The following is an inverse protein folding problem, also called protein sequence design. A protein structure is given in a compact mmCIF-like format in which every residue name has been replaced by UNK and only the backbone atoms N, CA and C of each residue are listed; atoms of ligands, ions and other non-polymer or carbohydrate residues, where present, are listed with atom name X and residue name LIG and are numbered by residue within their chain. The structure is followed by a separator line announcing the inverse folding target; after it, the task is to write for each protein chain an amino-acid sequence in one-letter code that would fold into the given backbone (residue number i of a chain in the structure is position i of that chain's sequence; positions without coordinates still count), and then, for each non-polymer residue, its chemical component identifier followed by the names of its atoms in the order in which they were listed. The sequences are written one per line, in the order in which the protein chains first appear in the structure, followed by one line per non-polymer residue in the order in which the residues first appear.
data_IF_669909716487
#
_entry.id   IF_669909716487
#
_cell.length_a   1.000
_cell.length_b   1.000
_cell.length_c   1.000
_cell.angle_alpha   90.00
_cell.angle_beta   90.00
_cell.angle_gamma   90.00
#
_symmetry.space_group_name_H-M   'P 1'
#
loop_
_entity.id
_entity.type
_entity.pdbx_description
1 polymer ?
#
# COMPACT_ATOMS: atom_id res chain seq x y z
N UNK A 1 42.22 22.61 9.36
CA UNK A 1 41.51 21.11 9.38
C UNK A 1 40.10 21.54 9.61
N UNK A 2 39.15 21.61 8.28
CA UNK A 2 38.02 21.84 8.15
C UNK A 2 37.40 20.97 8.32
N UNK A 3 35.87 20.01 9.08
CA UNK A 3 35.68 19.39 8.91
C UNK A 3 35.01 18.64 7.71
N UNK A 4 35.42 17.66 7.04
CA UNK A 4 34.46 17.13 5.79
C UNK A 4 33.00 17.27 5.91
N UNK A 5 32.13 17.52 5.59
CA UNK A 5 30.55 17.97 5.57
C UNK A 5 30.31 16.32 4.87
N UNK A 6 29.92 15.28 5.56
CA UNK A 6 29.17 14.07 5.36
C UNK A 6 28.43 14.92 4.28
N UNK A 7 27.98 14.70 3.10
CA UNK A 7 26.85 14.53 2.04
C UNK A 7 25.80 13.57 2.49
N UNK A 8 24.67 13.77 3.27
CA UNK A 8 23.85 13.19 2.86
C UNK A 8 23.45 12.70 1.73
N UNK A 9 23.35 11.93 1.02
CA UNK A 9 22.77 11.22 -0.13
C UNK A 9 21.45 11.20 -0.32
N UNK A 10 20.74 11.67 -0.46
CA UNK A 10 18.86 11.52 -0.90
C UNK A 10 19.05 10.49 -1.25
N UNK A 11 18.48 9.57 -0.14
CA UNK A 11 18.43 8.11 -1.38
C UNK A 11 16.85 8.19 -2.05
N UNK A 12 15.72 9.46 -1.84
CA UNK A 12 14.68 9.17 -2.41
C UNK A 12 15.24 10.17 -3.81
N UNK A 13 16.52 10.46 -4.59
CA UNK A 13 16.89 11.36 -5.59
C UNK A 13 16.61 10.13 -6.44
N UNK A 14 17.19 8.97 -6.50
CA UNK A 14 17.20 7.90 -6.71
C UNK A 14 15.80 7.19 -8.02
N UNK A 15 15.12 7.42 -7.62
CA UNK A 15 13.75 6.90 -8.82
C UNK A 15 13.01 8.36 -9.86
N UNK A 16 13.27 9.45 -8.65
CA UNK A 16 13.36 10.48 -9.95
C UNK A 16 14.31 10.67 -11.11
N UNK A 17 13.78 10.19 -11.90
CA UNK A 17 14.14 10.94 -13.22
C UNK A 17 14.43 11.74 -13.69
N UNK A 18 15.85 12.45 -13.89
CA UNK A 18 15.64 13.99 -13.81
C UNK A 18 15.17 14.26 -15.12
N UNK A 19 14.01 15.40 -15.63
CA UNK A 19 13.82 15.67 -16.94
C UNK A 19 14.63 15.82 -17.46
N UNK A 20 14.94 14.81 -19.16
CA UNK A 20 15.42 15.38 -19.99
C UNK A 20 14.79 16.96 -20.42
N UNK A 21 15.06 17.82 -21.11
CA UNK A 21 14.49 19.27 -21.45
C UNK A 21 13.15 19.20 -22.00
N UNK A 22 12.45 18.07 -22.66
CA UNK A 22 11.24 17.70 -23.38
C UNK A 22 10.35 17.29 -22.28
N UNK A 23 10.11 16.28 -21.68
CA UNK A 23 9.54 15.77 -20.67
C UNK A 23 8.70 16.24 -19.53
N UNK A 24 7.79 17.08 -19.03
CA UNK A 24 8.04 17.45 -17.88
C UNK A 24 7.88 16.50 -16.94
N UNK A 25 7.79 16.71 -15.64
CA UNK A 25 7.35 15.52 -14.31
C UNK A 25 5.63 14.73 -14.81
N UNK A 26 6.12 13.29 -14.96
CA UNK A 26 4.76 12.94 -15.00
C UNK A 26 3.94 12.86 -13.66
N UNK A 27 4.19 13.30 -12.45
CA UNK A 27 3.40 13.65 -11.41
C UNK A 27 3.12 14.63 -10.99
N UNK A 28 1.95 15.03 -10.51
CA UNK A 28 1.36 16.17 -10.32
C UNK A 28 1.92 16.91 -8.98
N UNK A 29 1.54 18.16 -9.24
CA UNK A 29 2.64 19.21 -8.04
C UNK A 29 2.17 18.87 -6.54
N UNK A 30 0.97 18.15 -6.46
CA UNK A 30 0.32 17.39 -5.48
C UNK A 30 1.10 16.03 -4.68
N UNK A 31 1.78 14.96 -5.63
CA UNK A 31 1.89 13.88 -5.57
C UNK A 31 3.97 14.13 -5.51
N UNK A 32 4.30 15.30 -5.61
CA UNK A 32 5.69 15.98 -5.70
C UNK A 32 5.59 16.46 -3.89
N UNK A 33 4.99 17.07 -3.43
CA UNK A 33 4.73 17.98 -2.08
C UNK A 33 4.74 16.61 -1.69
N UNK A 34 3.76 15.42 -1.73
CA UNK A 34 3.71 14.17 -0.87
C UNK A 34 5.01 13.50 -0.74
N UNK A 35 5.72 13.65 -1.65
CA UNK A 35 6.79 12.40 -1.75
C UNK A 35 8.06 13.60 -1.62
N UNK A 36 8.46 15.06 -1.50
CA UNK A 36 9.32 15.55 -0.80
C UNK A 36 9.07 15.79 0.31
N UNK A 37 7.96 16.07 0.52
CA UNK A 37 7.49 16.82 2.86
C UNK A 37 6.53 15.78 2.88
N UNK A 38 6.73 14.14 3.25
CA UNK A 38 5.98 13.15 3.38
C UNK A 38 5.49 13.83 4.87
N UNK A 39 4.32 13.75 4.71
CA UNK A 39 3.17 13.75 5.99
C UNK A 39 3.20 12.50 6.90
N UNK A 40 3.21 12.79 8.42
CA UNK A 40 3.17 11.77 9.11
C UNK A 40 4.71 10.97 9.14
N UNK A 41 5.15 10.93 8.05
CA UNK A 41 6.73 9.66 8.15
C UNK A 41 7.26 9.62 9.38
N UNK A 42 7.38 8.46 9.94
CA UNK A 42 8.67 8.22 10.92
C UNK A 42 10.03 7.92 10.53
N UNK A 43 10.71 8.98 10.83
CA UNK A 43 12.14 8.57 11.09
C UNK A 43 13.02 8.04 11.53
N UNK A 44 12.25 7.56 12.91
CA UNK A 44 12.97 6.81 13.81
C UNK A 44 11.73 5.79 14.46
N UNK A 45 11.94 4.47 14.94
CA UNK A 45 10.72 3.79 15.03
C UNK A 45 10.91 3.33 16.91
N UNK A 46 11.99 3.32 17.40
CA UNK A 46 11.64 3.87 18.84
C UNK A 46 11.18 4.52 19.85
N UNK A 47 10.62 5.72 19.16
CA UNK A 47 9.80 6.25 20.23
C UNK A 47 8.14 6.55 19.99
N UNK A 48 7.46 5.56 19.29
CA UNK A 48 6.43 5.29 18.87
C UNK A 48 5.62 4.04 19.25
N UNK A 49 5.20 4.38 20.80
CA UNK A 49 4.73 3.23 21.82
C UNK A 49 3.35 3.06 21.60
N UNK A 50 2.71 2.09 22.33
CA UNK A 50 0.68 2.33 22.70
C UNK A 50 0.28 2.62 20.98
N UNK A 51 0.57 1.49 19.71
CA UNK A 51 0.42 1.60 18.72
C UNK A 51 0.02 0.12 18.44
N UNK A 52 -0.48 0.49 16.93
CA UNK A 52 -1.05 -0.77 16.68
C UNK A 52 -0.12 -0.93 14.97
N UNK A 53 0.16 -1.99 14.88
CA UNK A 53 1.44 -2.23 13.70
C UNK A 53 0.11 -3.22 12.74
N UNK A 54 0.72 -2.58 11.63
CA UNK A 54 0.32 -3.27 10.01
C UNK A 54 2.02 -3.38 9.65
N UNK A 55 2.24 -4.24 8.43
CA UNK A 55 3.36 -4.14 8.03
C UNK A 55 3.01 -5.48 6.75
N UNK A 56 3.53 -4.70 5.72
CA UNK A 56 3.37 -5.77 4.43
C UNK A 56 5.02 -5.28 3.63
N UNK A 57 4.82 -6.32 2.16
CA UNK A 57 6.20 -6.29 1.61
C UNK A 57 7.12 -6.88 2.48
N UNK A 58 8.35 -6.80 1.93
CA UNK A 58 9.76 -7.49 2.28
C UNK A 58 10.88 -6.81 1.89
N UNK A 59 11.63 -6.15 2.68
CA UNK A 59 12.62 -5.52 3.14
C UNK A 59 13.95 -6.13 1.58
N UNK A 60 13.41 -7.90 1.67
CA UNK A 60 14.31 -7.98 0.47
C UNK A 60 13.91 -8.12 -0.74
N UNK A 61 12.85 -7.44 -1.14
CA UNK A 61 11.92 -7.35 -2.26
C UNK A 61 12.18 -5.96 -2.66
N UNK A 62 12.45 -4.91 -2.08
CA UNK A 62 12.98 -3.36 -1.99
C UNK A 62 11.80 -2.76 -1.99
N UNK A 63 10.26 -3.38 -1.79
CA UNK A 63 8.63 -2.72 -1.30
C UNK A 63 8.99 -3.82 0.18
N UNK A 64 9.09 -2.45 1.06
CA UNK A 64 8.23 -2.78 2.53
C UNK A 64 7.45 -1.58 2.80
N UNK A 65 6.62 -1.82 3.71
CA UNK A 65 5.89 -0.43 4.29
C UNK A 65 5.58 -1.38 5.93
N UNK A 66 5.40 -0.19 6.52
CA UNK A 66 5.32 -0.67 8.04
C UNK A 66 4.52 0.88 8.13
N UNK A 67 3.47 0.26 9.15
CA UNK A 67 2.34 1.46 9.40
C UNK A 67 2.17 1.11 11.17
N UNK A 68 1.44 2.38 11.73
CA UNK A 68 1.52 2.75 13.49
C UNK A 68 0.32 3.29 13.26
N UNK A 69 -1.24 2.96 14.00
CA UNK A 69 -2.00 3.05 14.37
C UNK A 69 -1.88 3.41 15.48
N UNK A 70 -2.82 5.11 16.34
CA UNK A 70 -3.26 5.14 16.84
C UNK A 70 -4.90 5.38 16.97
N UNK A 71 -5.83 4.36 17.81
CA UNK A 71 -7.32 4.58 17.75
C UNK A 71 -7.77 4.55 18.74
N UNK A 72 -9.12 5.66 18.31
CA UNK A 72 -9.10 5.82 20.42
C UNK A 72 -10.69 5.44 20.01
N UNK A 73 -11.73 5.49 20.90
CA UNK A 73 -13.15 5.62 21.13
C UNK A 73 -13.21 6.80 21.20
N UNK A 74 -14.23 7.64 21.25
CA UNK A 74 -14.93 8.71 21.15
C UNK A 74 -15.85 8.81 22.01
N UNK A 75 -16.41 9.61 22.22
CA UNK A 75 -17.61 9.92 23.34
C UNK A 75 -19.14 9.15 23.40
N UNK A 76 -19.21 9.31 21.63
CA UNK A 76 -19.98 8.29 20.51
C UNK A 76 -19.89 7.37 20.62
N UNK A 77 -18.93 6.41 21.31
CA UNK A 77 -18.81 5.00 21.06
C UNK A 77 -18.13 4.62 19.64
N UNK A 78 -17.74 5.46 19.07
CA UNK A 78 -17.04 5.31 17.16
C UNK A 78 -15.82 5.23 17.80
N UNK A 79 -14.80 4.20 17.43
CA UNK A 79 -13.20 4.00 16.95
C UNK A 79 -12.73 4.57 15.93
N UNK A 80 -12.12 5.37 16.12
CA UNK A 80 -11.37 6.19 14.90
C UNK A 80 -9.88 6.12 14.82
N UNK A 81 -9.40 6.34 13.84
CA UNK A 81 -8.15 6.80 13.82
C UNK A 81 -7.64 8.13 13.85
N UNK A 82 -6.70 8.06 15.08
CA UNK A 82 -6.59 9.53 15.36
C UNK A 82 -4.86 10.25 15.39
N UNK A 83 -4.32 8.70 15.54
CA UNK A 83 -2.69 8.71 14.30
C UNK A 83 -2.00 7.97 13.82
N UNK A 84 -1.75 8.48 12.68
CA UNK A 84 -1.08 7.36 11.58
C UNK A 84 0.92 7.81 11.42
N UNK A 85 1.58 7.11 11.96
CA UNK A 85 2.42 6.63 11.55
C UNK A 85 3.58 5.74 10.78
N UNK A 86 3.73 6.07 9.79
CA UNK A 86 4.68 4.81 8.65
C UNK A 86 6.08 5.40 8.41
N UNK A 87 6.51 4.42 7.51
CA UNK A 87 7.86 3.84 7.06
C UNK A 87 7.60 2.80 5.91
N UNK A 88 8.65 3.06 4.81
CA UNK A 88 8.49 2.62 3.55
C UNK A 88 10.10 2.60 3.10
N UNK A 89 10.39 1.60 2.26
CA UNK A 89 11.42 1.81 1.42
C UNK A 89 10.87 1.67 0.18
N UNK A 90 9.67 1.73 -0.01
CA UNK A 90 9.01 1.67 -1.47
C UNK A 90 9.68 3.25 -2.55
N UNK A 91 9.57 3.00 -3.66
CA UNK A 91 9.14 3.86 -4.96
C UNK A 91 8.56 5.33 -4.44
N UNK A 92 8.59 6.74 -5.35
CA UNK A 92 8.53 7.56 -5.25
C UNK A 92 6.31 7.92 -4.98
N UNK A 93 6.16 7.08 -5.77
CA UNK A 93 4.82 6.60 -5.75
C UNK A 93 3.95 6.38 -4.92
N UNK A 94 4.61 5.02 -4.02
CA UNK A 94 4.57 4.39 -2.37
C UNK A 94 4.54 5.61 -0.82
N UNK A 95 5.58 6.28 -1.62
CA UNK A 95 5.66 7.58 -0.55
C UNK A 95 4.78 8.54 -0.46
N UNK A 96 4.52 9.09 -2.00
CA UNK A 96 3.19 9.82 -1.61
C UNK A 96 1.86 9.16 -1.62
N UNK A 97 1.59 8.13 -1.81
CA UNK A 97 0.58 7.51 -1.69
C UNK A 97 0.21 7.47 -0.45
N UNK A 98 0.79 6.92 0.76
CA UNK A 98 1.39 6.43 1.73
C UNK A 98 1.06 7.68 2.72
N UNK A 99 1.74 8.43 2.58
CA UNK A 99 1.68 10.32 2.32
C UNK A 99 0.38 10.56 2.94
N UNK A 100 -0.70 10.78 1.45
CA UNK A 100 -1.84 11.02 1.28
C UNK A 100 -2.80 10.40 2.61
N UNK A 101 -2.68 9.29 2.26
CA UNK A 101 -3.65 8.20 2.98
C UNK A 101 -3.54 8.37 4.33
N UNK A 102 -2.01 9.00 5.08
CA UNK A 102 -1.89 9.08 6.24
C UNK A 102 -2.54 10.32 6.53
N UNK A 103 -2.58 10.93 5.86
CA UNK A 103 -3.60 12.64 6.05
C UNK A 103 -5.04 12.66 6.01
N UNK A 104 -5.65 11.68 4.67
CA UNK A 104 -7.11 11.27 5.02
C UNK A 104 -7.59 10.67 5.66
N UNK A 105 -6.75 9.86 6.85
CA UNK A 105 -7.50 8.74 7.80
C UNK A 105 -7.48 9.39 9.52
N UNK A 106 -6.26 10.63 9.51
CA UNK A 106 -6.39 11.59 10.54
C UNK A 106 -6.89 12.82 10.76
N UNK A 107 -7.32 13.59 9.37
CA UNK A 107 -8.05 14.83 9.26
C UNK A 107 -9.42 14.89 10.17
N UNK A 108 -9.58 15.70 10.50
CA UNK A 108 -11.16 16.21 11.12
C UNK A 108 -11.29 15.46 11.92
N UNK A 109 -10.23 15.22 13.03
CA UNK A 109 -10.55 14.17 14.10
C UNK A 109 -10.55 12.69 14.20
N UNK A 110 -9.82 12.66 12.86
CA UNK A 110 -10.03 11.02 12.86
C UNK A 110 -10.94 9.98 12.41
N UNK A 111 -10.65 9.42 11.23
CA UNK A 111 -11.51 8.76 10.36
C UNK A 111 -12.23 7.07 11.56
N UNK A 112 -13.17 6.92 10.90
CA UNK A 112 -13.79 5.76 11.93
C UNK A 112 -13.46 4.36 10.97
N UNK A 113 -13.02 3.29 11.83
CA UNK A 113 -12.50 2.47 11.35
C UNK A 113 -13.89 1.54 10.60
N UNK A 114 -14.46 1.69 10.33
CA UNK A 114 -15.63 1.05 9.18
C UNK A 114 -14.98 1.89 8.06
N UNK A 115 -15.09 3.33 7.90
CA UNK A 115 -14.98 3.71 6.97
C UNK A 115 -13.35 3.88 6.11
N UNK A 116 -12.56 3.92 6.89
CA UNK A 116 -10.96 3.26 6.92
C UNK A 116 -11.33 2.47 5.56
N UNK A 117 -11.36 1.17 6.07
CA UNK A 117 -11.64 -0.32 5.83
C UNK A 117 -12.53 -0.54 4.42
N UNK A 118 -13.55 0.60 4.09
CA UNK A 118 -13.74 1.09 2.75
C UNK A 118 -13.02 2.16 1.59
N UNK A 119 -12.09 2.46 2.49
CA UNK A 119 -11.20 3.39 1.22
C UNK A 119 -10.59 2.34 0.20
N UNK A 120 -9.88 2.99 -1.00
CA UNK A 120 -9.64 2.19 -1.97
C UNK A 120 -8.17 2.98 -2.62
N UNK A 121 -7.51 2.25 -3.52
CA UNK A 121 -6.33 2.99 -3.73
C UNK A 121 -6.86 4.30 -4.71
N UNK A 122 -8.15 3.97 -5.64
CA UNK A 122 -8.78 5.07 -6.33
C UNK A 122 -9.00 6.38 -5.72
N UNK A 123 -9.29 6.23 -4.64
CA UNK A 123 -9.41 7.14 -3.66
C UNK A 123 -8.61 7.98 -3.12
N UNK A 124 -7.37 7.60 -2.68
CA UNK A 124 -5.92 7.66 -2.43
C UNK A 124 -5.68 8.61 -4.12
N UNK A 125 -5.50 7.85 -5.18
CA UNK A 125 -5.62 8.68 -6.44
C UNK A 125 -5.88 9.81 -7.17
N UNK A 126 -7.44 9.87 -6.56
CA UNK A 126 -8.37 10.88 -6.82
C UNK A 126 -7.78 11.89 -5.95
N UNK A 127 -7.64 11.95 -4.70
CA UNK A 127 -6.96 13.06 -3.69
C UNK A 127 -5.87 13.66 -4.53
N UNK A 128 -4.55 12.62 -5.03
CA UNK A 128 -3.27 13.34 -5.25
C UNK A 128 -3.75 13.92 -6.81
N UNK A 129 -4.52 13.83 -7.20
CA UNK A 129 -5.17 14.46 -8.62
C UNK A 129 -4.42 13.38 -9.45
N UNK A 130 -4.13 11.82 -9.62
CA UNK A 130 -3.61 10.98 -10.32
C UNK A 130 -2.18 10.73 -9.79
N UNK A 131 -2.27 9.05 -10.51
CA UNK A 131 -0.88 8.35 -10.72
C UNK A 131 -0.91 8.10 -11.65
N UNK A 132 0.41 7.53 -12.37
CA UNK A 132 0.41 7.14 -13.96
C UNK A 132 0.41 5.33 -13.72
N UNK A 133 -0.58 4.85 -15.00
CA UNK A 133 -1.59 3.79 -14.78
C UNK A 133 -0.33 2.63 -13.84
N UNK A 134 0.79 2.54 -14.28
CA UNK A 134 1.87 1.63 -14.14
C UNK A 134 2.05 1.44 -12.09
N UNK A 135 1.87 3.07 -12.07
CA UNK A 135 2.03 3.03 -10.42
C UNK A 135 0.95 2.74 -9.30
N UNK A 136 -0.21 2.46 -10.33
CA UNK A 136 -1.03 1.69 -9.09
C UNK A 136 -1.03 0.88 -7.91
N UNK A 137 -0.55 0.17 -8.34
CA UNK A 137 0.54 -1.05 -7.27
C UNK A 137 1.14 -0.13 -6.13
N UNK A 138 1.02 0.70 -6.10
CA UNK A 138 2.25 1.79 -5.38
C UNK A 138 1.17 2.43 -4.62
N UNK A 139 -0.18 2.59 -4.61
CA UNK A 139 -1.34 3.13 -3.91
C UNK A 139 -1.73 1.48 -2.83
N UNK A 140 -1.82 0.15 -3.25
CA UNK A 140 -2.32 -0.74 -2.69
C UNK A 140 -1.49 -1.19 -1.07
N UNK A 141 -0.21 -0.80 -1.92
CA UNK A 141 0.27 -1.12 -0.21
C UNK A 141 -0.12 -0.23 1.07
N UNK A 142 0.35 0.86 0.75
CA UNK A 142 -0.30 1.53 1.65
C UNK A 142 -1.65 1.36 2.13
N UNK A 143 -2.74 1.08 1.47
CA UNK A 143 -3.76 0.44 1.76
C UNK A 143 -3.76 -0.95 2.40
N UNK A 144 -2.77 -1.61 2.30
CA UNK A 144 -3.06 -3.35 2.59
C UNK A 144 -1.98 -3.33 4.12
N UNK A 145 -0.83 -2.46 4.51
CA UNK A 145 -0.62 -1.85 5.56
C UNK A 145 -1.63 -1.19 6.27
N UNK A 146 -2.26 -0.44 6.29
CA UNK A 146 -3.65 0.01 7.01
C UNK A 146 -4.21 -1.52 7.31
N UNK A 147 -5.09 -2.10 7.00
CA UNK A 147 -5.76 -3.59 7.51
C UNK A 147 -5.10 -4.09 7.99
N UNK A 148 -3.52 -4.34 7.66
CA UNK A 148 -3.00 -4.93 8.55
C UNK A 148 -2.93 -4.52 9.83
N UNK A 149 -2.62 -3.29 10.05
CA UNK A 149 -2.83 -2.88 11.64
C UNK A 149 -4.13 -2.42 12.16
N UNK A 150 -4.99 -2.16 11.39
CA UNK A 150 -6.15 -2.53 11.54
C UNK A 150 -6.89 -3.94 12.30
N UNK A 151 -6.33 -4.58 11.81
CA UNK A 151 -5.73 -5.80 12.17
C UNK A 151 -5.85 -6.32 13.22
N UNK A 152 -4.47 -5.94 13.43
CA UNK A 152 -3.45 -5.72 15.02
C UNK A 152 -4.12 -5.50 15.74
N UNK A 153 -5.28 -4.17 15.69
CA UNK A 153 -5.46 -3.21 16.55
C UNK A 153 -7.31 -4.59 17.61
N UNK A 154 -8.25 -4.94 16.34
CA UNK A 154 -8.48 -6.16 16.53
C UNK A 154 -8.25 -7.09 17.34
N UNK A 155 -7.37 -8.31 17.19
CA UNK A 155 -6.77 -8.46 17.40
C UNK A 155 -6.07 -8.24 18.78
N UNK A 156 -5.80 -7.31 19.30
CA UNK A 156 -5.49 -6.93 20.45
C UNK A 156 -6.64 -6.71 21.66
N UNK A 157 -7.39 -6.05 21.16
CA UNK A 157 -9.04 -5.56 21.60
C UNK A 157 -9.56 -6.60 21.85
N UNK A 158 -9.48 -7.90 21.17
CA UNK A 158 -10.59 -9.28 21.59
C UNK A 158 -11.55 -9.41 20.74
N UNK A 159 -11.31 -8.32 19.69
CA UNK A 159 -13.10 -8.12 18.89
C UNK A 159 -12.42 -9.29 17.22
N UNK A 160 -12.29 -10.81 17.77
CA UNK A 160 -11.25 -11.19 16.73
C UNK A 160 -12.40 -11.63 15.18
N UNK A 161 -13.88 -11.38 15.81
CA UNK A 161 -14.43 -11.90 14.53
C UNK A 161 -14.43 -10.92 13.33
N UNK A 162 -14.00 -9.48 13.74
CA UNK A 162 -13.90 -8.21 12.69
C UNK A 162 -12.44 -8.13 11.57
N UNK A 163 -11.84 -9.11 12.49
CA UNK A 163 -10.56 -9.58 11.88
C UNK A 163 -10.58 -10.39 10.48
N UNK A 164 -10.13 -9.28 9.38
CA UNK A 164 -10.20 -9.77 8.09
C UNK A 164 -9.35 -10.73 7.44
N UNK A 165 -9.28 -11.59 7.13
CA UNK A 165 -8.36 -12.88 6.76
C UNK A 165 -7.09 -12.00 5.42
N UNK A 166 -6.34 -11.60 6.36
CA UNK A 166 -5.09 -11.57 5.23
C UNK A 166 -4.51 -12.56 4.55
N UNK A 167 -4.73 -13.88 5.27
CA UNK A 167 -3.76 -15.21 4.67
C UNK A 167 -5.14 -14.96 2.85
N UNK A 168 -3.97 -15.15 1.71
CA UNK A 168 -4.74 -15.16 0.51
C UNK A 168 -5.09 -16.52 0.35
N UNK A 169 -6.34 -16.87 -0.51
CA UNK A 169 -6.90 -17.91 -0.70
C UNK A 169 -6.07 -18.73 -1.44
N UNK A 170 -5.57 -20.02 -0.90
CA UNK A 170 -5.02 -20.98 -1.88
C UNK A 170 -5.22 -21.40 -3.43
N UNK A 171 -4.91 -20.63 -4.64
CA UNK A 171 -5.86 -21.05 -5.63
C UNK A 171 -5.13 -22.46 -6.45
N UNK A 172 -3.74 -22.40 -6.53
CA UNK A 172 -2.75 -23.41 -7.01
C UNK A 172 -2.53 -24.54 -5.88
N UNK A 173 -2.96 -25.48 -5.61
CA UNK A 173 -2.41 -26.22 -4.50
C UNK A 173 -1.22 -26.80 -4.99
N UNK A 174 -0.76 -27.16 -6.11
CA UNK A 174 0.68 -27.69 -6.32
C UNK A 174 1.64 -27.00 -6.44
N UNK A 175 1.87 -25.53 -6.83
CA UNK A 175 2.39 -24.17 -6.68
C UNK A 175 2.73 -23.60 -5.68
N UNK A 176 1.21 -23.75 -4.60
CA UNK A 176 1.33 -23.10 -3.55
C UNK A 176 0.80 -21.32 -3.75
N UNK A 177 0.06 -21.16 -4.95
CA UNK A 177 0.18 -19.55 -5.43
C UNK A 177 -1.17 -19.43 -5.09
N UNK A 178 -1.62 -18.24 -4.55
CA UNK A 178 -2.57 -17.82 -3.91
C UNK A 178 -3.43 -16.48 -4.50
N UNK A 179 -4.78 -16.20 -4.32
CA UNK A 179 -5.16 -14.94 -5.11
C UNK A 179 -4.57 -13.81 -4.76
N UNK A 180 -3.98 -13.45 -3.68
CA UNK A 180 -2.71 -12.18 -3.59
C UNK A 180 -1.76 -12.46 -4.65
N UNK A 181 -1.36 -13.56 -4.89
CA UNK A 181 -0.29 -13.88 -5.89
C UNK A 181 -0.46 -13.55 -7.34
N UNK A 182 -2.06 -13.79 -7.65
CA UNK A 182 -2.44 -13.31 -8.99
C UNK A 182 -3.01 -11.53 -8.75
N UNK A 183 -3.04 -11.14 -7.76
CA UNK A 183 -3.43 -9.53 -7.30
C UNK A 183 -2.33 -9.11 -7.95
N UNK A 184 -1.23 -9.25 -7.28
CA UNK A 184 0.05 -8.44 -7.18
C UNK A 184 0.29 -8.64 -8.59
N UNK A 185 -0.02 -9.65 -9.62
CA UNK A 185 0.57 -9.81 -10.70
C UNK A 185 -0.24 -8.94 -11.70
N UNK A 186 -1.31 -9.18 -12.10
CA UNK A 186 -2.43 -8.27 -12.06
C UNK A 186 -2.05 -6.25 -11.82
N UNK A 187 -1.96 -6.17 -10.43
CA UNK A 187 -1.93 -4.56 -9.97
C UNK A 187 0.15 -4.34 -11.19
N UNK A 188 0.75 -5.31 -11.34
CA UNK A 188 1.85 -4.74 -12.03
C UNK A 188 1.31 -5.23 -13.67
N UNK A 189 0.38 -5.29 -13.89
CA UNK A 189 0.37 -5.03 -15.38
C UNK A 189 -0.13 -6.43 -16.20
N UNK A 190 -0.36 -7.54 -15.31
CA UNK A 190 -0.43 -8.72 -16.08
C UNK A 190 -2.00 -9.02 -16.22
N UNK A 191 -2.20 -8.65 -17.33
CA UNK A 191 -4.12 -8.17 -17.40
C UNK A 191 -4.72 -9.73 -18.33
N UNK A 192 -3.78 -10.53 -18.57
CA UNK A 192 -4.00 -11.43 -19.39
C UNK A 192 -3.92 -12.85 -18.35
N UNK A 193 -4.39 -14.09 -18.53
CA UNK A 193 -3.99 -15.67 -18.12
C UNK A 193 -2.58 -15.63 -18.46
N UNK A 194 -1.79 -15.63 -19.73
CA UNK A 194 -0.77 -15.57 -20.56
C UNK A 194 0.20 -15.09 -19.47
N UNK A 195 0.02 -13.79 -18.89
CA UNK A 195 0.72 -13.00 -18.58
C UNK A 195 1.32 -12.99 -17.16
N UNK A 196 -0.24 -13.26 -16.32
CA UNK A 196 0.16 -14.03 -14.83
C UNK A 196 0.52 -15.51 -14.91
N UNK A 197 0.44 -16.11 -15.77
CA UNK A 197 1.28 -17.69 -16.01
C UNK A 197 2.67 -17.33 -16.04
N UNK A 198 2.99 -16.28 -16.59
CA UNK A 198 4.32 -16.22 -17.13
C UNK A 198 5.07 -15.37 -15.42
N UNK A 199 4.23 -14.75 -14.72
CA UNK A 199 4.74 -14.55 -13.34
C UNK A 199 4.78 -15.68 -12.50
N UNK A 200 3.64 -15.70 -12.32
CA UNK A 200 3.45 -16.78 -10.86
C UNK A 200 3.18 -18.18 -11.76
N UNK A 201 3.09 -18.87 -12.52
CA UNK A 201 2.94 -19.98 -13.12
C UNK A 201 2.07 -21.19 -12.47
N UNK A 202 0.74 -19.98 -11.86
CA UNK A 202 -0.21 -20.62 -12.04
C UNK A 202 -1.13 -21.60 -13.08
N UNK A 203 -1.97 -22.77 -12.68
CA UNK A 203 -2.15 -23.49 -13.57
C UNK A 203 -1.32 -24.11 -14.49
N UNK A 204 -0.05 -24.10 -14.26
CA UNK A 204 1.06 -24.69 -15.17
C UNK A 204 1.21 -26.13 -14.90
N UNK A 205 1.02 -26.37 -13.19
CA UNK A 205 1.35 -27.67 -12.65
C UNK A 205 -0.32 -28.39 -12.74
N UNK A 206 -0.85 -27.72 -12.39
CA UNK A 206 -2.54 -28.37 -12.44
C UNK A 206 -3.29 -26.95 -13.09
N UNK A 207 -4.32 -27.68 -14.26
CA UNK A 207 -5.00 -26.42 -14.79
C UNK A 207 -6.04 -26.56 -14.48
N UNK A 208 -6.93 -27.24 -13.53
CA UNK A 208 -8.00 -27.35 -12.85
C UNK A 208 -8.21 -25.78 -12.32
N UNK A 209 -7.31 -25.17 -11.57
CA UNK A 209 -7.44 -23.49 -10.99
C UNK A 209 -7.91 -22.71 -12.49
N UNK A 210 -7.59 -22.70 -13.53
CA UNK A 210 -7.39 -22.04 -14.67
C UNK A 210 -9.07 -21.16 -14.69
N UNK A 211 -9.96 -21.76 -14.45
CA UNK A 211 -11.25 -20.61 -14.39
C UNK A 211 -11.57 -19.87 -13.55
N UNK A 212 -11.07 -20.33 -12.27
CA UNK A 212 -11.10 -19.61 -11.25
C UNK A 212 -9.62 -18.21 -11.28
N UNK A 213 -8.55 -18.50 -11.88
CA UNK A 213 -7.72 -17.36 -12.17
C UNK A 213 -8.16 -16.29 -13.31
N UNK A 214 -9.15 -16.79 -13.93
CA UNK A 214 -9.40 -16.07 -15.43
C UNK A 214 -10.65 -15.05 -14.20
N UNK A 215 -11.47 -15.71 -13.36
CA UNK A 215 -12.13 -14.82 -12.73
C UNK A 215 -11.52 -13.81 -11.61
N UNK A 216 -10.40 -14.41 -11.49
CA UNK A 216 -9.60 -13.38 -10.32
C UNK A 216 -9.18 -12.30 -11.46
N UNK A 217 -8.44 -12.45 -12.24
CA UNK A 217 -8.20 -11.52 -13.14
C UNK A 217 -9.18 -10.30 -13.48
N UNK A 218 -10.06 -11.00 -13.63
CA UNK A 218 -11.10 -10.13 -14.21
C UNK A 218 -11.74 -9.59 -13.30
N UNK A 219 -12.14 -9.77 -11.82
CA UNK A 219 -12.33 -8.72 -10.32
C UNK A 219 -11.41 -7.91 -10.20
N UNK A 220 -10.05 -8.56 -10.22
CA UNK A 220 -8.63 -7.46 -10.13
C UNK A 220 -8.69 -6.40 -10.58
N UNK A 221 -9.10 -6.53 -12.38
CA UNK A 221 -9.12 -5.18 -13.11
C UNK A 221 -10.25 -4.63 -12.86
N UNK A 222 -11.05 -5.10 -12.66
CA UNK A 222 -12.41 -4.43 -12.57
C UNK A 222 -11.80 -3.38 -11.14
N UNK A 223 -12.02 -4.09 -10.18
CA UNK A 223 -11.12 -3.19 -8.73
C UNK A 223 -10.54 -2.57 -9.07
N UNK A 224 -9.35 -2.29 -9.55
CA UNK A 224 -8.61 -1.52 -9.65
C UNK A 224 -8.15 -0.48 -10.84
N UNK A 225 -8.44 -0.94 -11.92
CA UNK A 225 -8.37 -0.29 -13.11
C UNK A 225 -9.96 0.19 -13.72
N UNK A 226 -10.87 -0.30 -12.92
CA UNK A 226 -12.25 0.12 -13.82
C UNK A 226 -12.81 -0.47 -14.89
N UNK A 227 -12.02 -1.40 -16.13
CA UNK A 227 -12.34 -1.79 -16.79
C UNK A 227 -13.14 -3.68 -17.17
#
# INVERSE_FOLDING_TARGET
MEPIQAAQTDARKGDVVAPTKEKGWFYTDTVKDHFFHPKNFLEDEPAYSDTYLGMVGSPACGDAMKVWLRIEKGADGIERITDFKWKTFGCASAIASTSMLSVMVTEHGGMPLEQALRLRPQDIMARLGGLPARKVHCSVLGDKALRSAINDYYRKTGQISLVSQEAGRLIDKVLKITDHDIEEAVLEGADTLEKVQARTKVGTGDPSCIPEVEQLIRFYKEKYFGA
#
